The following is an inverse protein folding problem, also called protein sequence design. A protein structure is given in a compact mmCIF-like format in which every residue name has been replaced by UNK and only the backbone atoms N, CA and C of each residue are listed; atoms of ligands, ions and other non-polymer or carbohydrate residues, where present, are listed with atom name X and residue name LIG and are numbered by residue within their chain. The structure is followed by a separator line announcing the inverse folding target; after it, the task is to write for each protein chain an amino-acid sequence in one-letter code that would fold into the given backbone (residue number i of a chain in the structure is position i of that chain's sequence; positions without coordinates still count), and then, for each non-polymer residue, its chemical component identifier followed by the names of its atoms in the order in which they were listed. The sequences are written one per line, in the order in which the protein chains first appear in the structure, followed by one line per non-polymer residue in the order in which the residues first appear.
data_IF_524341128866
#
_entry.id   IF_524341128866
#
_cell.length_a   1.000
_cell.length_b   1.000
_cell.length_c   1.000
_cell.angle_alpha   90.00
_cell.angle_beta   90.00
_cell.angle_gamma   90.00
#
_symmetry.space_group_name_H-M   'P 1'
#
loop_
_entity.id
_entity.type
_entity.pdbx_description
1 polymer ?
#
# COMPACT_ATOMS: atom_id res chain seq x y z
N UNK A 1 -16.24 12.35 -0.49
CA UNK A 1 -15.95 11.34 -1.38
C UNK A 1 -14.96 10.71 -0.38
N UNK A 2 -15.43 9.44 -0.24
CA UNK A 2 -14.54 8.61 0.74
C UNK A 2 -13.86 7.73 -0.18
N UNK A 3 -12.49 7.95 0.34
CA UNK A 3 -11.45 6.76 -0.25
C UNK A 3 -12.02 5.83 1.01
N UNK A 4 -12.22 4.49 0.18
CA UNK A 4 -11.76 3.15 1.69
C UNK A 4 -10.66 2.52 1.01
N UNK A 5 -10.43 1.47 2.02
CA UNK A 5 -9.36 0.50 1.99
C UNK A 5 -9.50 -0.63 2.50
N UNK A 6 -9.51 -1.43 1.83
CA UNK A 6 -9.94 -3.27 2.54
C UNK A 6 -8.50 -4.01 2.48
N UNK A 7 -8.22 -4.64 3.44
CA UNK A 7 -6.63 -5.14 3.14
C UNK A 7 -6.99 -6.53 3.65
N UNK A 8 -6.31 -7.82 2.85
CA UNK A 8 -6.51 -9.34 3.45
C UNK A 8 -4.99 -9.23 3.00
N UNK A 9 -4.10 -9.30 4.65
CA UNK A 9 -2.80 -10.00 4.71
C UNK A 9 -2.64 -11.35 4.21
N UNK A 10 -1.28 -11.90 4.01
CA UNK A 10 -1.02 -13.14 3.79
C UNK A 10 -0.04 -13.16 4.69
N UNK A 11 0.19 -14.01 5.65
CA UNK A 11 1.35 -14.58 6.58
C UNK A 11 2.15 -13.94 6.39
N UNK A 12 3.16 -13.74 6.54
CA UNK A 12 4.68 -13.13 6.22
C UNK A 12 5.52 -14.14 6.05
N UNK A 13 6.17 -14.46 4.94
CA UNK A 13 7.27 -15.49 4.23
C UNK A 13 8.54 -14.96 4.93
N UNK A 14 9.08 -15.64 5.50
CA UNK A 14 10.73 -15.98 6.44
C UNK A 14 11.19 -16.22 5.21
N UNK A 15 12.36 -15.70 4.44
CA UNK A 15 13.31 -16.47 3.17
C UNK A 15 14.64 -16.58 3.86
N UNK A 16 15.34 -16.21 4.46
CA UNK A 16 16.16 -16.22 5.61
C UNK A 16 16.19 -15.38 6.84
N UNK A 17 17.11 -15.79 8.40
CA UNK A 17 16.89 -15.21 9.04
C UNK A 17 16.50 -13.82 9.13
N UNK A 18 17.29 -13.12 8.41
CA UNK A 18 17.19 -11.65 7.85
C UNK A 18 16.46 -11.08 6.97
N UNK A 19 15.98 -11.62 6.26
CA UNK A 19 15.17 -11.30 5.07
C UNK A 19 13.20 -11.99 5.80
N UNK A 20 12.93 -11.73 5.59
CA UNK A 20 10.96 -11.18 6.09
C UNK A 20 10.21 -10.59 5.05
N UNK A 21 9.47 -10.94 4.23
CA UNK A 21 8.27 -11.18 3.07
C UNK A 21 7.01 -10.78 3.92
N UNK A 22 6.37 -9.29 3.86
CA UNK A 22 4.64 -9.11 3.87
C UNK A 22 4.77 -8.93 2.57
N UNK A 23 3.19 -10.01 2.04
CA UNK A 23 2.40 -9.89 1.42
C UNK A 23 1.11 -9.56 1.86
N UNK A 24 -0.04 -9.34 0.52
CA UNK A 24 -1.31 -9.32 0.82
C UNK A 24 -1.90 -8.44 -0.12
N UNK A 25 -3.52 -8.08 -0.39
CA UNK A 25 -4.40 -7.86 -1.24
C UNK A 25 -4.75 -6.64 -0.49
N UNK A 26 -4.58 -5.01 -1.09
CA UNK A 26 -5.28 -4.16 -0.55
C UNK A 26 -6.30 -4.01 -2.08
N UNK A 27 -7.39 -3.62 -1.66
CA UNK A 27 -8.96 -2.73 -2.11
C UNK A 27 -9.11 -1.58 -2.03
N UNK A 28 -8.39 -1.05 -3.11
CA UNK A 28 -8.80 0.80 -3.08
C UNK A 28 -10.37 1.28 -3.81
N UNK A 29 -11.32 1.77 -3.34
CA UNK A 29 -12.22 1.85 -3.64
C UNK A 29 -12.95 3.38 -3.59
N UNK A 30 -13.53 3.96 -4.42
CA UNK A 30 -14.24 5.06 -4.26
C UNK A 30 -16.23 4.85 -3.47
N UNK A 31 -16.77 5.07 -2.52
CA UNK A 31 -17.85 5.53 -2.62
C UNK A 31 -18.47 7.02 -2.92
N UNK A 32 -19.66 6.42 -3.33
CA UNK A 32 -20.32 8.25 -3.49
C UNK A 32 -20.17 8.15 -5.32
N UNK A 33 -20.64 9.37 -5.97
CA UNK A 33 -20.24 10.04 -7.25
C UNK A 33 -19.01 10.45 -7.45
N UNK A 34 -18.42 9.14 -8.51
CA UNK A 34 -16.75 9.57 -8.96
C UNK A 34 -17.15 10.84 -10.07
N UNK A 35 -16.39 11.68 -10.25
CA UNK A 35 -16.39 13.10 -11.21
C UNK A 35 -14.94 13.00 -11.45
N UNK A 36 -14.32 12.35 -12.68
CA UNK A 36 -12.82 12.47 -12.83
C UNK A 36 -12.88 12.75 -14.30
N UNK A 37 -12.23 14.05 -14.11
CA UNK A 37 -11.46 14.61 -15.21
C UNK A 37 -10.67 14.23 -16.08
N UNK A 38 -10.42 13.97 -17.28
CA UNK A 38 -9.13 14.08 -17.92
C UNK A 38 -7.83 14.26 -17.21
N UNK A 39 -6.65 13.61 -17.02
CA UNK A 39 -5.75 13.88 -16.39
C UNK A 39 -5.52 14.22 -15.30
N UNK A 40 -6.50 13.57 -14.06
CA UNK A 40 -6.73 13.83 -12.82
C UNK A 40 -4.96 13.07 -12.18
N UNK A 41 -4.58 14.02 -11.05
CA UNK A 41 -3.29 13.58 -10.82
C UNK A 41 -3.46 11.54 -9.97
N UNK A 42 -2.56 11.15 -9.75
CA UNK A 42 -3.18 10.06 -9.18
C UNK A 42 -3.27 10.42 -7.26
N UNK A 43 -4.30 9.63 -7.20
CA UNK A 43 -4.88 9.27 -5.99
C UNK A 43 -3.98 8.89 -4.66
N UNK A 44 -3.36 9.05 -3.98
CA UNK A 44 -2.57 8.98 -2.64
C UNK A 44 -3.36 8.29 -1.99
N UNK A 45 -2.29 6.83 -1.19
CA UNK A 45 -2.69 5.80 -0.47
C UNK A 45 -1.57 5.67 0.52
N UNK A 46 -2.70 5.04 2.19
CA UNK A 46 -1.44 4.29 2.65
C UNK A 46 -1.80 3.58 3.53
N UNK A 47 -1.68 2.53 4.17
CA UNK A 47 -1.40 1.93 5.17
C UNK A 47 -0.76 1.34 6.21
N UNK A 48 -1.06 0.89 7.38
CA UNK A 48 0.21 0.05 8.38
C UNK A 48 -0.20 -1.93 7.67
N UNK A 49 1.13 -2.02 7.83
CA UNK A 49 1.16 -3.52 7.44
C UNK A 49 0.87 -4.76 8.52
N UNK A 50 -0.75 -5.15 8.34
CA UNK A 50 -1.19 -5.68 9.57
C UNK A 50 -0.59 -6.93 10.34
N UNK A 51 0.45 -7.52 9.70
CA UNK A 51 1.16 -8.63 10.24
C UNK A 51 2.60 -8.41 10.34
N UNK A 52 2.72 -7.36 10.50
CA UNK A 52 4.45 -6.72 10.54
C UNK A 52 4.85 -6.83 12.42
N UNK A 53 5.86 -7.03 12.57
CA UNK A 53 6.03 -6.76 14.29
C UNK A 53 6.50 -5.03 14.16
N UNK A 54 6.31 -4.72 15.22
CA UNK A 54 6.60 -3.38 15.16
C UNK A 54 7.96 -3.36 15.48
N UNK A 55 8.46 -2.02 14.91
CA UNK A 55 9.94 -2.04 15.46
C UNK A 55 9.93 -0.75 16.71
N UNK A 56 11.22 -1.52 17.46
CA UNK A 56 11.36 -0.19 18.56
C UNK A 56 11.80 0.83 18.15
N UNK A 57 11.40 2.06 19.59
CA UNK A 57 11.97 3.21 18.30
C UNK A 57 13.43 3.51 18.56
N UNK A 58 14.00 2.52 19.23
CA UNK A 58 15.69 2.69 19.28
C UNK A 58 16.40 1.59 19.00
N UNK A 59 15.52 0.66 17.78
CA UNK A 59 16.32 -0.38 16.79
C UNK A 59 16.58 0.42 15.55
N UNK A 60 17.75 0.20 14.92
CA UNK A 60 18.27 0.53 13.61
C UNK A 60 17.05 0.86 12.50
N UNK A 61 16.76 0.99 11.65
CA UNK A 61 15.83 0.74 10.37
C UNK A 61 16.11 0.13 9.58
N UNK A 62 15.89 -0.98 9.30
CA UNK A 62 15.82 -2.10 8.41
C UNK A 62 15.91 -1.82 6.83
N UNK A 63 16.57 -2.15 5.50
CA UNK A 63 16.29 -2.09 4.27
C UNK A 63 14.64 -2.54 3.70
N UNK A 64 14.26 -1.62 3.04
CA UNK A 64 12.86 -1.54 2.46
C UNK A 64 12.79 -1.86 0.84
N UNK A 65 12.57 -2.95 0.56
CA UNK A 65 11.69 -2.91 -0.90
C UNK A 65 10.23 -3.04 -0.84
N UNK A 66 9.84 -2.26 -1.01
CA UNK A 66 7.89 -2.35 -1.55
C UNK A 66 7.76 -2.22 -3.05
N UNK A 67 6.59 -3.48 -3.59
CA UNK A 67 6.20 -3.17 -4.72
C UNK A 67 4.65 -3.38 -4.50
N UNK A 68 4.03 -3.13 -5.94
CA UNK A 68 2.40 -3.35 -5.87
C UNK A 68 2.46 -3.11 -7.04
N UNK A 69 1.48 -4.41 -7.43
CA UNK A 69 1.09 -5.08 -8.63
C UNK A 69 -0.84 -4.90 -9.24
N UNK A 70 -0.43 -4.49 -10.09
CA UNK A 70 -2.28 -4.45 -10.41
C UNK A 70 -3.12 -5.89 -10.73
N UNK A 71 -3.77 -6.06 -10.06
CA UNK A 71 -4.38 -7.69 -10.11
C UNK A 71 -5.70 -6.97 -10.66
N UNK A 72 -6.96 -6.93 -10.34
CA UNK A 72 -8.41 -6.47 -11.17
C UNK A 72 -7.99 -4.44 -10.44
N UNK A 73 -9.47 -3.91 -11.78
CA UNK A 73 -9.78 -2.63 -11.47
C UNK A 73 -10.79 -2.59 -12.43
N UNK A 74 -11.50 -1.48 -11.74
CA UNK A 74 -12.96 -1.34 -12.31
C UNK A 74 -13.00 0.15 -12.70
N UNK A 75 -12.98 0.65 -14.08
CA UNK A 75 -13.25 1.99 -14.32
C UNK A 75 -14.89 2.51 -14.76
N UNK A 76 -15.47 3.47 -14.64
CA UNK A 76 -16.70 4.09 -15.26
C UNK A 76 -16.73 4.65 -16.22
N UNK A 77 -15.44 5.00 -16.83
CA UNK A 77 -15.01 5.58 -18.23
C UNK A 77 -13.82 5.72 -18.72
N UNK A 78 -13.32 4.47 -19.36
CA UNK A 78 -12.56 4.40 -20.51
C UNK A 78 -12.22 5.33 -21.32
N UNK A 79 -12.15 6.77 -21.68
CA UNK A 79 -11.20 7.13 -22.29
C UNK A 79 -9.94 6.65 -22.66
N UNK A 80 -9.56 6.48 -23.93
CA UNK A 80 -8.23 5.29 -23.91
C UNK A 80 -7.03 6.37 -23.50
N UNK A 81 -7.10 7.48 -23.26
CA UNK A 81 -6.00 8.67 -22.50
C UNK A 81 -6.22 8.40 -20.67
N UNK A 82 -6.80 8.01 -19.99
CA UNK A 82 -6.99 7.67 -18.52
C UNK A 82 -5.68 7.12 -18.13
N UNK A 83 -4.79 6.79 -17.64
CA UNK A 83 -3.52 6.23 -17.17
C UNK A 83 -4.53 5.19 -15.75
N UNK A 84 -4.33 4.09 -15.81
CA UNK A 84 -4.74 3.04 -14.96
C UNK A 84 -4.08 2.45 -14.14
N UNK A 85 -4.11 2.31 -12.76
CA UNK A 85 -3.03 1.35 -11.80
C UNK A 85 -2.38 2.36 -10.73
N UNK A 86 -0.98 1.18 -10.77
CA UNK A 86 -0.26 2.04 -9.37
C UNK A 86 0.88 2.65 -10.17
N UNK A 87 0.85 3.96 -9.92
CA UNK A 87 2.29 4.64 -10.46
C UNK A 87 3.97 4.72 -9.70
N UNK A 88 3.24 4.50 -8.35
CA UNK A 88 4.87 4.12 -7.14
C UNK A 88 3.89 3.83 -5.56
N UNK A 89 4.97 3.26 -5.33
CA UNK A 89 5.04 2.66 -3.56
C UNK A 89 6.32 2.80 -3.13
N UNK A 90 6.26 3.11 -1.62
CA UNK A 90 7.30 3.20 -0.75
C UNK A 90 6.55 2.50 0.80
N UNK A 91 7.97 1.63 1.14
CA UNK A 91 7.75 1.39 2.95
C UNK A 91 8.60 2.20 3.49
N UNK A 92 7.63 2.69 4.54
CA UNK A 92 8.63 3.24 5.66
C UNK A 92 8.61 2.74 7.30
N UNK A 93 9.34 2.76 8.05
CA UNK A 93 8.48 2.48 9.63
C UNK A 93 7.75 3.89 10.16
N UNK A 94 6.64 4.35 10.73
CA UNK A 94 6.43 5.12 11.02
C UNK A 94 5.89 5.03 12.41
N UNK A 95 5.86 6.06 13.22
CA UNK A 95 5.46 6.10 14.46
C UNK A 95 3.92 6.03 14.77
N UNK A 96 3.60 5.29 15.85
CA UNK A 96 2.46 4.72 16.17
C UNK A 96 1.11 5.79 16.06
N UNK A 97 0.47 6.06 15.15
CA UNK A 97 -0.80 6.81 15.20
C UNK A 97 -2.07 7.07 16.18
N UNK A 98 -1.48 5.86 17.20
CA UNK A 98 -2.23 6.15 18.63
C UNK A 98 -1.42 6.20 20.09
N UNK A 99 -0.39 6.99 19.68
CA UNK A 99 0.48 7.59 20.68
C UNK A 99 1.67 6.32 21.40
N UNK A 100 1.50 5.00 20.56
CA UNK A 100 3.00 4.18 20.93
C UNK A 100 4.49 4.99 20.82
N UNK A 101 5.63 4.35 21.33
CA UNK A 101 6.71 4.84 21.46
C UNK A 101 7.24 3.92 19.86
N UNK A 102 6.64 2.47 19.28
CA UNK A 102 7.24 1.83 18.69
C UNK A 102 6.68 2.44 17.46
N UNK A 103 7.33 1.51 16.30
CA UNK A 103 7.44 2.32 14.54
C UNK A 103 6.72 1.26 14.12
N UNK A 104 5.66 1.62 12.74
CA UNK A 104 4.96 0.50 12.63
C UNK A 104 5.38 0.53 10.92
N UNK A 105 5.65 -0.68 10.45
CA UNK A 105 5.78 -0.60 9.06
C UNK A 105 4.53 -0.08 8.34
N UNK A 106 4.73 0.78 7.81
CA UNK A 106 3.64 1.30 6.57
C UNK A 106 3.93 1.07 5.13
N UNK A 107 2.88 1.08 4.42
CA UNK A 107 3.20 1.11 2.89
C UNK A 107 2.07 2.13 2.20
N UNK A 108 2.38 3.03 1.35
CA UNK A 108 2.31 3.72 0.85
C UNK A 108 2.54 4.36 -0.49
N UNK A 109 1.90 5.11 -1.17
CA UNK A 109 1.83 5.24 -2.86
C UNK A 109 0.64 5.81 -2.91
N UNK A 110 0.83 6.13 -4.62
CA UNK A 110 -0.19 6.87 -5.32
C UNK A 110 -0.58 5.96 -6.87
N UNK A 111 -1.98 5.73 -6.87
CA UNK A 111 -2.71 5.41 -8.43
C UNK A 111 -4.19 6.18 -8.27
N UNK A 112 -3.50 5.71 -10.15
CA UNK A 112 -5.07 6.19 -10.69
C UNK A 112 -6.09 5.11 -10.72
N UNK A 113 -7.15 5.43 -9.78
CA UNK A 113 -8.30 4.73 -9.25
C UNK A 113 -9.59 4.92 -10.02
N UNK A 114 -10.36 4.29 -10.72
CA UNK A 114 -11.13 4.46 -11.42
C UNK A 114 -12.61 4.44 -10.50
N UNK A 115 -13.50 3.70 -10.72
CA UNK A 115 -13.93 3.13 -9.23
C UNK A 115 -13.32 2.12 -8.06
N UNK A 116 -12.61 1.39 -8.79
CA UNK A 116 -12.13 0.19 -7.87
C UNK A 116 -10.69 -0.06 -8.34
N UNK A 117 -9.47 -0.30 -7.67
CA UNK A 117 -8.22 -1.26 -7.90
C UNK A 117 -8.37 -2.03 -7.32
N UNK A 118 -8.03 -3.23 -7.32
CA UNK A 118 -7.24 -4.43 -6.33
C UNK A 118 -6.08 -4.30 -6.42
N UNK A 119 -4.47 -4.50 -5.73
CA UNK A 119 -3.42 -4.59 -5.64
C UNK A 119 -2.99 -5.26 -4.98
N UNK A 120 -2.21 -6.05 -5.37
CA UNK A 120 -0.91 -7.07 -4.93
C UNK A 120 0.39 -6.29 -4.08
N UNK A 121 0.27 -6.26 -3.18
CA UNK A 121 1.56 -6.06 -2.29
C UNK A 121 2.45 -7.06 -1.84
N UNK A 122 3.72 -6.43 -1.92
CA UNK A 122 4.93 -7.20 -1.56
C UNK A 122 5.67 -5.65 -0.75
N UNK A 123 5.81 -6.05 0.79
CA UNK A 123 7.27 -5.56 1.81
C UNK A 123 8.15 -6.55 1.83
N UNK A 124 9.40 -6.27 1.26
CA UNK A 124 10.52 -7.10 1.71
C UNK A 124 11.59 -6.37 2.65
N UNK A 125 11.59 -6.84 4.18
CA UNK A 125 12.48 -6.52 5.22
C UNK A 125 13.50 -6.88 5.40
N UNK A 126 14.89 -6.18 5.35
CA UNK A 126 16.09 -6.84 5.53
C UNK A 126 16.42 -6.02 6.72
N UNK A 127 17.21 -7.04 7.73
CA UNK A 127 17.58 -6.98 8.95
C UNK A 127 19.14 -6.90 8.99
N UNK A 128 20.02 -6.23 8.81
CA UNK A 128 21.26 -6.02 8.84
C UNK A 128 21.71 -6.61 10.12
#
# INVERSE_FOLDING_TARGET
MAFQLELRPTPPLQLTPECLVHTGIARLFVTGMLVQGSGAPPEQFGFFIPTATPLPATAPEPQLLAEASLMTGIATSISGNFPFGVEHVQATYLPDPRGGTDRWLYLSGAAHVGREIRIGYRVTVVTG
#
